data_IF_371910265929
#
_entry.id   IF_371910265929
#
_cell.length_a   1.000
_cell.length_b   1.000
_cell.length_c   1.000
_cell.angle_alpha   90.00
_cell.angle_beta   90.00
_cell.angle_gamma   90.00
#
_symmetry.space_group_name_H-M   'P 1'
#
loop_
_entity.id
_entity.type
_entity.pdbx_description
1 polymer ?
#
# COMPACT_ATOMS: atom_id res chain seq x y z
N UNK A 1 -12.90 28.50 -3.15
CA UNK A 1 -12.18 28.31 -4.57
C UNK A 1 -12.53 26.73 -4.90
N UNK A 2 -12.88 26.63 -6.12
CA UNK A 2 -13.16 25.11 -6.57
C UNK A 2 -12.12 24.18 -6.54
N UNK A 3 -12.19 23.22 -6.11
CA UNK A 3 -10.73 22.27 -6.97
C UNK A 3 -10.31 22.12 -8.22
N UNK A 4 -9.15 22.45 -8.76
CA UNK A 4 -8.96 22.33 -10.05
C UNK A 4 -8.54 20.72 -10.36
N UNK A 5 -9.48 20.40 -11.08
CA UNK A 5 -9.96 19.12 -11.65
C UNK A 5 -9.14 18.53 -12.94
N UNK A 6 -8.63 17.18 -12.89
CA UNK A 6 -7.80 17.08 -14.43
C UNK A 6 -8.00 15.59 -14.25
N UNK A 7 -8.64 15.60 -15.33
CA UNK A 7 -9.55 13.82 -15.77
C UNK A 7 -8.21 13.35 -16.44
N UNK A 8 -7.94 12.03 -16.35
CA UNK A 8 -6.63 11.17 -17.39
C UNK A 8 -7.04 11.51 -18.61
N UNK A 9 -7.87 11.24 -19.55
CA UNK A 9 -8.55 11.16 -20.80
C UNK A 9 -8.51 12.98 -21.40
N UNK A 10 -8.24 13.88 -21.27
CA UNK A 10 -8.04 15.05 -21.16
C UNK A 10 -6.63 15.19 -21.54
N UNK A 11 -5.60 14.28 -21.07
CA UNK A 11 -4.38 13.92 -21.30
C UNK A 11 -3.73 12.80 -22.45
N UNK A 12 -5.17 11.94 -22.94
CA UNK A 12 -4.98 11.17 -24.00
C UNK A 12 -5.00 9.42 -23.50
N UNK A 13 -5.31 9.45 -22.02
CA UNK A 13 -5.49 8.36 -21.80
C UNK A 13 -6.92 7.49 -22.70
N UNK A 14 -6.45 6.42 -22.99
CA UNK A 14 -7.62 5.40 -24.20
C UNK A 14 -8.78 4.72 -22.96
N UNK A 15 -8.03 3.82 -21.79
CA UNK A 15 -8.63 3.46 -20.81
C UNK A 15 -9.71 1.99 -21.19
N UNK A 16 -8.83 1.46 -22.25
CA UNK A 16 -9.27 0.11 -22.95
C UNK A 16 -8.89 -1.17 -22.28
N UNK A 17 -8.00 -1.01 -21.38
CA UNK A 17 -7.20 -2.03 -20.11
C UNK A 17 -5.49 -2.29 -21.26
N UNK A 18 -5.65 -2.32 -22.38
CA UNK A 18 -4.55 -2.72 -23.72
C UNK A 18 -3.65 -1.75 -23.69
N UNK A 19 -3.70 -0.48 -24.09
CA UNK A 19 -2.89 0.77 -24.64
C UNK A 19 -2.19 0.96 -22.92
N UNK A 20 -0.99 1.84 -23.19
CA UNK A 20 0.07 2.16 -22.51
C UNK A 20 -0.13 3.03 -22.03
N UNK A 21 -0.97 3.90 -21.07
CA UNK A 21 -1.72 5.19 -20.64
C UNK A 21 -0.90 5.70 -19.38
N UNK A 22 0.75 4.71 -19.43
CA UNK A 22 1.28 6.05 -18.55
C UNK A 22 2.13 6.75 -18.87
N UNK A 23 1.96 7.59 -20.26
CA UNK A 23 2.33 8.96 -20.65
C UNK A 23 0.89 9.82 -20.13
N UNK A 24 0.00 9.10 -20.91
CA UNK A 24 -1.05 10.72 -19.93
C UNK A 24 -1.26 10.37 -18.24
N UNK A 25 -1.13 9.57 -17.91
CA UNK A 25 -0.77 9.57 -16.45
C UNK A 25 0.08 10.61 -16.22
N UNK A 26 1.64 10.43 -16.57
CA UNK A 26 2.65 11.59 -16.37
C UNK A 26 2.13 12.75 -16.65
N UNK A 27 1.75 13.04 -17.72
CA UNK A 27 0.69 14.57 -18.46
C UNK A 27 0.08 15.30 -17.34
N UNK A 28 -1.22 14.15 -17.30
CA UNK A 28 -1.68 14.70 -16.45
C UNK A 28 -1.41 14.64 -15.35
N UNK A 29 -0.90 14.37 -14.62
CA UNK A 29 0.08 14.96 -13.19
C UNK A 29 0.45 15.90 -13.20
N UNK A 30 1.47 16.19 -13.95
CA UNK A 30 2.36 17.59 -14.23
C UNK A 30 1.68 18.72 -14.48
N UNK A 31 0.67 18.50 -14.91
CA UNK A 31 -0.83 19.49 -15.03
C UNK A 31 -0.97 19.92 -13.85
N UNK A 32 -1.62 18.76 -13.05
CA UNK A 32 -1.68 19.12 -11.62
C UNK A 32 -1.21 19.51 -10.49
N UNK A 33 -0.03 19.22 -10.86
CA UNK A 33 1.06 19.22 -10.20
C UNK A 33 1.34 21.05 -10.12
N UNK A 34 1.37 21.16 -11.16
CA UNK A 34 2.14 22.59 -11.70
C UNK A 34 0.87 23.98 -11.43
N UNK A 35 -0.50 23.73 -11.46
CA UNK A 35 -1.90 24.44 -10.94
C UNK A 35 -1.25 25.56 -10.37
N UNK A 36 -1.61 26.73 -10.35
CA UNK A 36 -1.78 27.59 -9.48
C UNK A 36 -3.18 27.81 -8.90
N UNK A 37 -3.79 26.89 -9.02
CA UNK A 37 -5.02 26.78 -7.60
C UNK A 37 -4.05 26.22 -6.81
N UNK A 38 -4.60 26.25 -4.81
CA UNK A 38 -3.80 25.70 -4.02
C UNK A 38 -4.11 24.28 -3.41
N UNK A 39 -5.39 23.79 -4.45
CA UNK A 39 -5.76 22.50 -4.00
C UNK A 39 -6.46 21.93 -5.95
N UNK A 40 -5.52 20.23 -6.01
CA UNK A 40 -5.41 19.92 -7.29
C UNK A 40 -6.49 18.68 -6.90
N UNK A 41 -6.94 18.12 -7.91
CA UNK A 41 -7.60 16.87 -8.09
C UNK A 41 -6.84 16.13 -9.57
N UNK A 42 -6.72 14.89 -9.01
CA UNK A 42 -6.12 14.20 -10.51
C UNK A 42 -7.30 12.88 -10.46
N UNK A 43 -8.12 13.35 -11.60
CA UNK A 43 -9.00 11.81 -11.61
C UNK A 43 -8.56 11.30 -12.74
N UNK A 44 -9.16 9.64 -12.46
CA UNK A 44 -9.03 8.49 -13.00
C UNK A 44 -10.66 8.57 -13.22
N UNK A 45 -11.36 8.28 -14.11
CA UNK A 45 -12.67 8.26 -14.43
C UNK A 45 -13.56 6.88 -14.09
N UNK A 46 -14.73 6.36 -13.52
CA UNK A 46 -15.28 5.41 -13.47
C UNK A 46 -15.61 4.53 -14.84
N UNK A 47 -15.40 3.39 -15.18
CA UNK A 47 -16.00 2.90 -16.19
C UNK A 47 -15.09 2.67 -17.22
N UNK A 48 -13.57 2.75 -16.84
CA UNK A 48 -12.80 2.67 -17.80
C UNK A 48 -11.34 1.96 -16.90
N UNK A 49 -10.25 1.69 -17.93
CA UNK A 49 -9.71 0.51 -17.11
C UNK A 49 -8.53 1.11 -18.15
N UNK A 50 -7.37 1.24 -17.29
CA UNK A 50 -5.58 1.73 -17.82
C UNK A 50 -4.78 0.66 -17.36
N UNK A 51 -4.27 0.44 -18.40
CA UNK A 51 -2.50 -0.31 -18.14
C UNK A 51 -1.78 1.06 -17.85
N UNK A 52 -0.86 0.65 -16.70
CA UNK A 52 -0.09 1.79 -16.41
C UNK A 52 1.14 0.62 -16.35
N UNK A 53 2.35 1.51 -17.20
CA UNK A 53 3.37 1.02 -16.08
C UNK A 53 3.65 1.84 -14.74
N UNK A 54 5.06 0.82 -14.61
CA UNK A 54 5.69 1.61 -13.27
C UNK A 54 5.52 3.36 -13.76
N UNK A 55 5.37 4.03 -12.36
CA UNK A 55 4.95 5.41 -12.27
C UNK A 55 5.34 6.05 -11.01
N UNK A 56 5.97 7.06 -10.76
CA UNK A 56 6.13 8.06 -9.51
C UNK A 56 5.06 8.92 -9.52
N UNK A 57 4.80 9.52 -8.50
CA UNK A 57 4.08 10.96 -8.42
C UNK A 57 4.55 11.61 -7.21
N UNK A 58 5.43 12.21 -7.45
CA UNK A 58 6.22 13.43 -6.64
C UNK A 58 5.16 14.61 -6.30
N UNK A 59 5.18 14.35 -4.50
CA UNK A 59 4.35 15.62 -4.22
C UNK A 59 4.65 17.14 -4.24
N UNK A 60 6.05 17.27 -4.34
CA UNK A 60 6.71 18.87 -4.21
C UNK A 60 6.05 19.40 -5.84
N UNK A 61 4.91 19.61 -5.03
CA UNK A 61 4.50 20.38 -6.35
C UNK A 61 3.50 21.84 -5.95
N UNK A 62 2.97 22.35 -6.53
CA UNK A 62 2.36 23.85 -6.26
C UNK A 62 0.91 23.79 -5.42
N UNK A 63 0.21 23.10 -5.55
CA UNK A 63 -1.24 22.50 -4.93
C UNK A 63 -0.46 21.99 -3.95
N UNK A 64 -0.83 22.22 -2.40
CA UNK A 64 -0.33 21.64 -1.34
C UNK A 64 -1.47 20.41 -1.15
N UNK A 65 -2.64 20.51 -1.21
CA UNK A 65 -4.08 19.52 -1.17
C UNK A 65 -3.93 18.80 -2.25
N UNK A 66 -4.02 17.63 -2.55
CA UNK A 66 -3.96 17.01 -3.76
C UNK A 66 -4.82 15.73 -3.40
N UNK A 67 -6.13 15.55 -4.28
CA UNK A 67 -6.63 14.06 -4.36
C UNK A 67 -6.60 13.46 -5.30
N UNK A 68 -6.13 12.28 -5.57
CA UNK A 68 -6.01 11.52 -6.31
C UNK A 68 -7.21 10.31 -6.42
N UNK A 69 -8.54 11.09 -7.15
CA UNK A 69 -9.56 10.04 -7.05
C UNK A 69 -9.72 9.17 -8.31
N UNK A 70 -9.70 7.80 -7.63
CA UNK A 70 -9.06 6.77 -8.68
C UNK A 70 -10.77 5.64 -8.58
N UNK A 71 -11.74 6.25 -9.27
CA UNK A 71 -13.24 5.40 -9.72
C UNK A 71 -12.63 4.88 -11.18
N UNK A 72 -12.37 4.53 -11.61
CA UNK A 72 -11.55 3.66 -12.79
C UNK A 72 -10.85 2.25 -12.33
N UNK A 73 -10.37 1.18 -12.90
CA UNK A 73 -9.60 0.32 -13.37
C UNK A 73 -8.18 0.44 -13.07
N UNK A 74 -7.13 0.58 -12.66
CA UNK A 74 -5.26 0.65 -13.05
C UNK A 74 -5.47 -0.76 -13.08
N UNK A 75 -4.47 -1.47 -14.27
CA UNK A 75 -4.13 -2.72 -14.51
C UNK A 75 -2.43 -2.36 -14.51
N UNK A 76 -1.84 -3.62 -14.40
CA UNK A 76 -0.74 -3.48 -14.63
C UNK A 76 -0.11 -4.48 -15.54
N UNK A 77 1.05 -4.46 -16.30
CA UNK A 77 1.50 -5.33 -17.16
C UNK A 77 1.11 -7.18 -16.76
N UNK A 78 0.53 -7.80 -17.40
CA UNK A 78 0.45 -8.94 -16.69
C UNK A 78 1.68 -10.15 -17.09
N UNK A 79 2.46 -9.34 -18.43
CA UNK A 79 3.91 -10.50 -18.42
C UNK A 79 5.08 -9.48 -17.81
N UNK A 80 5.44 -10.27 -16.92
CA UNK A 80 7.00 -9.84 -16.20
C UNK A 80 7.85 -9.06 -17.54
N UNK A 81 8.23 -9.56 -18.29
CA UNK A 81 8.83 -9.28 -19.49
C UNK A 81 8.36 -8.18 -19.75
N UNK A 82 6.81 -7.92 -19.93
CA UNK A 82 6.11 -6.30 -20.09
C UNK A 82 6.21 -5.62 -19.57
N UNK A 83 6.99 -5.64 -18.39
CA UNK A 83 7.07 -4.31 -17.11
C UNK A 83 8.57 -3.38 -17.56
N UNK A 84 7.53 -2.25 -18.20
CA UNK A 84 8.91 -1.38 -18.91
C UNK A 84 9.47 -0.47 -17.45
N UNK A 85 10.44 -0.28 -17.53
CA UNK A 85 11.20 0.54 -16.07
C UNK A 85 11.85 1.81 -17.06
N UNK A 86 10.31 3.22 -16.70
CA UNK A 86 11.16 3.91 -17.09
C UNK A 86 11.35 5.51 -16.33
N UNK A 87 11.78 4.40 -15.13
CA UNK A 87 11.77 5.40 -13.65
C UNK A 87 12.79 4.65 -13.07
N UNK A 88 13.66 5.81 -12.04
CA UNK A 88 14.54 5.17 -11.25
C UNK A 88 14.15 4.21 -9.72
N UNK A 89 12.54 4.60 -10.03
CA UNK A 89 12.15 3.13 -8.67
C UNK A 89 11.24 1.99 -9.55
N UNK A 90 12.03 1.00 -10.33
CA UNK A 90 10.75 0.03 -10.68
C UNK A 90 10.51 -1.10 -9.55
N UNK A 91 10.78 -1.02 -8.71
CA UNK A 91 10.64 -1.93 -7.14
C UNK A 91 9.21 -1.76 -7.02
N UNK A 92 8.30 -0.97 -7.44
CA UNK A 92 6.93 -0.53 -7.13
C UNK A 92 6.09 -0.03 -8.34
N UNK A 93 4.97 -0.51 -8.72
CA UNK A 93 4.00 -0.36 -9.44
C UNK A 93 3.92 1.29 -9.76
N UNK A 94 3.03 1.34 -8.16
CA UNK A 94 2.70 3.26 -8.28
C UNK A 94 3.52 3.64 -7.18
N UNK A 95 4.27 4.88 -7.25
CA UNK A 95 4.43 5.00 -5.44
C UNK A 95 4.41 7.06 -5.64
N UNK A 96 3.68 7.13 -4.61
CA UNK A 96 3.86 8.57 -4.29
C UNK A 96 4.31 8.68 -3.20
N UNK A 97 5.24 9.98 -3.18
CA UNK A 97 6.33 10.76 -2.41
C UNK A 97 6.33 11.68 -2.67
N UNK A 98 6.99 12.08 -1.42
CA UNK A 98 7.19 13.70 -0.67
C UNK A 98 5.98 14.26 -0.83
N UNK A 99 4.93 13.68 -0.40
CA UNK A 99 3.81 14.32 -0.12
C UNK A 99 3.56 14.76 1.60
N UNK A 100 3.11 16.26 1.84
CA UNK A 100 2.44 17.09 3.05
C UNK A 100 0.89 17.35 2.54
N UNK A 101 -0.46 16.49 2.66
CA UNK A 101 -1.39 16.08 2.32
C UNK A 101 -2.11 15.74 1.03
N UNK A 102 -1.75 14.58 1.13
CA UNK A 102 -2.60 13.46 0.18
C UNK A 102 -3.66 13.10 0.20
N UNK A 103 -4.71 13.28 -0.50
CA UNK A 103 -5.49 12.44 -0.21
C UNK A 103 -5.71 11.24 -1.43
N UNK A 104 -5.92 9.60 -1.27
CA UNK A 104 -6.14 9.12 -2.25
C UNK A 104 -7.62 8.32 -2.06
N UNK A 105 -8.69 8.59 -2.90
CA UNK A 105 -9.74 7.92 -2.81
C UNK A 105 -10.56 7.84 -3.78
N UNK A 106 -11.68 6.96 -3.51
CA UNK A 106 -12.67 6.43 -4.79
C UNK A 106 -13.70 5.11 -4.56
N UNK A 107 -13.91 4.43 -5.29
CA UNK A 107 -14.10 3.38 -5.73
C UNK A 107 -13.89 2.33 -6.76
N UNK A 108 -12.31 2.82 -6.98
CA UNK A 108 -11.95 2.35 -7.84
C UNK A 108 -10.97 0.73 -8.06
N UNK A 109 -10.28 -0.04 -8.35
CA UNK A 109 -9.30 -0.79 -8.04
C UNK A 109 -8.38 -0.98 -8.67
N UNK A 110 -7.15 -1.30 -7.80
CA UNK A 110 -5.83 -1.72 -8.56
C UNK A 110 -5.39 -3.31 -9.06
N UNK A 111 -5.17 -3.42 -9.97
CA UNK A 111 -5.20 -4.95 -10.63
C UNK A 111 -3.74 -5.21 -10.88
N UNK A 112 -2.73 -5.45 -9.83
CA UNK A 112 -1.52 -5.88 -9.54
C UNK A 112 -1.02 -7.38 -10.45
N UNK A 113 -1.56 -7.70 -11.21
CA UNK A 113 -1.60 -9.05 -12.37
C UNK A 113 -0.51 -10.06 -11.33
N UNK A 114 -0.64 -10.34 -10.43
CA UNK A 114 0.97 -11.01 -9.62
C UNK A 114 1.15 -12.44 -9.61
N UNK A 115 0.07 -13.13 -10.97
CA UNK A 115 0.35 -14.83 -10.55
C UNK A 115 1.49 -15.16 -11.65
N UNK A 116 1.92 -14.59 -12.61
CA UNK A 116 3.02 -14.83 -13.55
C UNK A 116 4.71 -14.39 -12.50
N UNK A 117 4.40 -13.65 -11.95
CA UNK A 117 5.47 -13.05 -10.86
C UNK A 117 5.57 -13.83 -9.96
N UNK A 118 4.79 -14.57 -9.21
CA UNK A 118 4.85 -15.42 -8.01
C UNK A 118 5.49 -16.68 -8.43
N UNK A 119 5.44 -17.10 -10.16
CA UNK A 119 5.89 -18.76 -10.03
C UNK A 119 6.95 -18.24 -10.69
N UNK A 120 8.18 -17.11 -10.66
CA UNK A 120 9.14 -17.05 -10.48
C UNK A 120 10.44 -17.07 -9.48
N UNK A 121 9.37 -16.97 -8.97
CA UNK A 121 9.86 -16.59 -7.11
C UNK A 121 9.77 -15.63 -6.35
N UNK A 122 9.86 -15.17 -4.88
CA UNK A 122 10.03 -13.72 -4.18
C UNK A 122 10.62 -12.86 -4.56
N UNK A 123 11.95 -13.23 -4.93
CA UNK A 123 13.28 -11.93 -5.18
C UNK A 123 13.11 -10.92 -6.09
N UNK A 124 11.95 -11.32 -7.39
CA UNK A 124 11.84 -10.73 -8.14
C UNK A 124 10.34 -9.83 -8.31
N UNK A 125 9.93 -10.04 -7.16
CA UNK A 125 8.47 -9.36 -7.14
C UNK A 125 8.29 -7.73 -6.47
N UNK A 126 7.15 -6.91 -7.36
CA UNK A 126 7.57 -5.74 -7.45
C UNK A 126 6.47 -5.64 -6.48
N UNK A 127 5.89 -4.24 -5.58
CA UNK A 127 5.44 -4.00 -4.74
C UNK A 127 4.19 -3.37 -5.84
N UNK A 128 3.04 -3.43 -5.18
CA UNK A 128 1.73 -2.91 -5.72
C UNK A 128 1.98 -1.49 -5.67
N UNK A 129 1.91 -1.06 -4.55
CA UNK A 129 1.17 0.69 -4.33
C UNK A 129 2.14 0.91 -2.85
N UNK A 130 2.65 2.23 -3.33
CA UNK A 130 3.63 2.61 -1.85
C UNK A 130 3.84 4.31 -1.69
N UNK A 131 3.71 4.19 -0.50
CA UNK A 131 3.51 5.90 0.05
C UNK A 131 5.11 6.10 0.40
N UNK A 132 5.80 6.61 0.36
CA UNK A 132 7.04 7.02 0.48
C UNK A 132 7.33 8.53 1.13
N UNK A 133 8.49 8.45 2.61
CA UNK A 133 8.78 10.02 3.08
C UNK A 133 7.20 11.00 2.79
N UNK A 134 6.77 10.59 3.09
CA UNK A 134 5.03 11.52 3.00
C UNK A 134 4.37 11.61 4.62
N UNK A 135 4.20 13.12 4.77
CA UNK A 135 3.57 13.21 5.65
C UNK A 135 1.60 13.46 5.48
N UNK A 136 0.97 13.35 6.38
CA UNK A 136 -0.59 13.76 6.25
C UNK A 136 -1.47 13.04 5.43
N UNK A 137 -0.89 11.75 4.95
CA UNK A 137 -1.98 10.99 3.59
C UNK A 137 -2.89 10.52 4.03
N UNK A 138 -3.52 10.33 3.45
CA UNK A 138 -5.14 9.78 3.68
C UNK A 138 -5.38 8.68 2.52
N UNK A 139 -5.91 7.78 2.52
CA UNK A 139 -6.24 6.48 1.57
C UNK A 139 -7.54 5.97 1.73
N UNK A 140 -8.02 5.40 0.83
CA UNK A 140 -9.50 5.34 1.01
C UNK A 140 -10.77 4.90 0.42
N UNK A 141 -11.19 3.42 0.45
CA UNK A 141 -12.67 3.01 -0.46
C UNK A 141 -11.98 2.27 -1.17
N UNK A 142 -10.52 2.17 -2.11
CA UNK A 142 -9.70 1.03 -3.19
C UNK A 142 -9.90 -0.13 -2.51
N UNK A 143 -9.97 -1.04 -3.89
CA UNK A 143 -9.97 -2.14 -3.79
C UNK A 143 -8.64 -2.56 -4.38
N UNK A 144 -7.41 -3.72 -3.99
CA UNK A 144 -6.29 -4.26 -4.63
C UNK A 144 -6.53 -5.53 -4.66
N UNK A 145 -6.00 -5.87 -5.66
CA UNK A 145 -6.20 -6.67 -6.46
C UNK A 145 -4.10 -7.43 -6.80
N UNK A 146 -3.87 -9.22 -6.36
CA UNK A 146 -3.41 -9.54 -7.15
C UNK A 146 -1.88 -9.05 -7.03
N UNK A 147 -1.19 -8.29 -5.96
CA UNK A 147 -0.23 -7.53 -6.11
C UNK A 147 0.79 -8.87 -6.16
N UNK A 148 2.00 -8.21 -6.65
CA UNK A 148 3.15 -9.37 -7.24
C UNK A 148 3.75 -9.13 -6.20
N UNK A 149 3.90 -8.73 -4.95
CA UNK A 149 4.51 -8.65 -3.52
C UNK A 149 3.54 -7.86 -2.33
N UNK A 150 3.51 -7.24 -1.75
CA UNK A 150 3.36 -6.75 -0.82
C UNK A 150 1.77 -5.66 -1.28
N UNK A 151 0.77 -5.72 -0.85
CA UNK A 151 -0.27 -5.02 -1.94
C UNK A 151 -0.31 -2.79 -1.58
N UNK A 152 0.37 -2.76 -0.22
CA UNK A 152 0.86 -1.34 -0.12
C UNK A 152 1.68 -1.43 0.79
N UNK A 153 2.26 -0.08 0.48
CA UNK A 153 4.09 -0.30 1.14
C UNK A 153 3.72 1.44 2.07
N UNK A 154 3.89 1.34 3.45
CA UNK A 154 4.26 2.77 3.64
C UNK A 154 5.43 2.83 4.64
N UNK A 155 6.14 3.42 4.26
CA UNK A 155 7.67 3.89 4.00
C UNK A 155 7.73 5.14 4.81
N UNK A 156 8.80 5.45 5.81
CA UNK A 156 9.24 6.44 6.34
C UNK A 156 8.77 7.86 6.06
N UNK A 157 7.56 7.13 6.87
CA UNK A 157 5.89 8.15 5.99
C UNK A 157 5.22 8.62 7.87
N UNK A 158 5.09 9.82 7.95
CA UNK A 158 3.96 10.03 9.18
C UNK A 158 2.34 10.58 8.89
N UNK A 159 1.44 10.04 9.60
CA UNK A 159 0.08 10.58 9.84
C UNK A 159 -0.53 10.20 8.67
N UNK A 160 -0.39 9.19 8.51
CA UNK A 160 -1.16 8.23 7.21
C UNK A 160 -2.40 7.62 7.93
N UNK A 161 -3.52 7.76 7.11
CA UNK A 161 -4.75 6.94 7.68
C UNK A 161 -5.22 6.27 6.48
N UNK A 162 -5.20 4.93 6.59
CA UNK A 162 -5.74 3.92 5.21
C UNK A 162 -6.96 3.39 6.00
N UNK A 163 -8.14 3.53 5.55
CA UNK A 163 -9.57 2.62 5.46
C UNK A 163 -10.18 2.49 4.65
N UNK A 164 -11.47 1.67 4.79
CA UNK A 164 -12.06 0.72 3.87
C UNK A 164 -11.86 0.37 3.20
N UNK A 165 -10.17 -0.19 2.80
CA UNK A 165 -9.82 -0.90 1.91
C UNK A 165 -10.35 -1.75 2.00
N UNK A 166 -10.32 -2.63 0.68
CA UNK A 166 -10.61 -3.93 0.16
C UNK A 166 -9.41 -4.32 -0.40
N UNK A 167 -8.63 -5.72 0.34
CA UNK A 167 -7.06 -5.53 -0.09
C UNK A 167 -7.53 -7.90 -0.53
N UNK A 168 -7.23 -8.48 -1.59
CA UNK A 168 -7.48 -9.50 -2.39
C UNK A 168 -6.09 -10.22 -3.28
N UNK A 169 -5.83 -11.18 -2.24
CA UNK A 169 -4.90 -11.94 -3.10
C UNK A 169 -5.07 -13.48 -3.10
N UNK A 170 -5.21 -14.82 -3.60
CA UNK A 170 -4.71 -16.09 -3.54
C UNK A 170 -4.01 -16.12 -1.64
N UNK A 171 -4.53 -17.15 -1.23
CA UNK A 171 -4.01 -17.96 0.44
C UNK A 171 -2.58 -18.56 -0.30
N UNK A 172 -2.29 -18.62 -0.95
CA UNK A 172 -1.21 -19.73 -1.56
C UNK A 172 0.01 -18.55 -2.40
N UNK A 173 -0.90 -16.82 -2.55
CA UNK A 173 -0.14 -16.14 -3.13
C UNK A 173 1.28 -15.75 -2.27
N UNK A 174 2.42 -15.73 -2.48
CA UNK A 174 3.65 -15.45 -2.20
C UNK A 174 4.19 -14.26 -1.89
N UNK A 175 4.18 -13.52 -0.42
CA UNK A 175 4.61 -12.51 0.14
C UNK A 175 3.86 -11.41 -0.59
N UNK A 176 2.46 -11.66 -0.62
CA UNK A 176 1.51 -10.79 -0.86
C UNK A 176 0.77 -9.96 0.19
N UNK A 177 2.14 -9.58 1.31
CA UNK A 177 1.39 -8.97 2.20
C UNK A 177 0.43 -7.56 2.05
N UNK A 178 -0.79 -7.41 2.75
CA UNK A 178 -1.65 -6.80 2.65
C UNK A 178 -1.11 -5.15 3.02
N UNK A 179 -0.65 -4.97 4.02
CA UNK A 179 -0.20 -3.23 4.43
C UNK A 179 1.10 -4.12 5.00
N UNK A 180 2.05 -3.43 4.37
CA UNK A 180 3.41 -3.21 5.25
C UNK A 180 3.65 -1.54 5.80
N UNK A 181 3.85 -1.63 6.92
CA UNK A 181 5.29 -0.63 7.58
C UNK A 181 6.03 0.04 8.10
N UNK A 182 6.76 0.49 7.51
CA UNK A 182 8.41 0.43 7.94
C UNK A 182 8.74 1.68 7.84
N UNK A 183 9.44 2.03 9.18
CA UNK A 183 10.51 3.54 9.43
C UNK A 183 9.22 4.36 9.65
N UNK A 184 8.08 4.21 9.84
CA UNK A 184 6.74 5.16 10.33
C UNK A 184 6.19 5.42 11.04
N UNK A 185 5.94 6.88 11.12
CA UNK A 185 4.76 6.97 12.81
C UNK A 185 3.62 7.64 12.28
N UNK A 186 2.72 7.07 13.31
CA UNK A 186 1.80 7.71 13.92
C UNK A 186 0.89 7.35 11.99
N UNK A 187 0.69 6.04 12.35
CA UNK A 187 -0.25 5.26 11.29
C UNK A 187 -1.72 4.49 12.05
N UNK A 188 -2.78 5.03 11.21
CA UNK A 188 -3.64 4.44 11.36
C UNK A 188 -4.51 3.37 10.17
N UNK A 189 -5.01 2.02 9.94
CA UNK A 189 -5.41 1.19 9.65
C UNK A 189 -6.53 0.87 10.27
N UNK A 190 -7.96 1.29 9.42
CA UNK A 190 -9.37 1.10 10.38
C UNK A 190 -10.29 0.05 8.96
N UNK A 191 -11.21 -0.38 8.98
CA UNK A 191 -12.43 -0.80 9.12
C UNK A 191 -11.80 -1.10 7.66
N UNK A 192 -11.41 -2.09 7.33
CA UNK A 192 -10.90 -3.03 5.85
C UNK A 192 -10.49 -4.32 6.37
N UNK A 193 -10.80 -4.87 4.97
CA UNK A 193 -10.98 -6.29 4.61
C UNK A 193 -9.52 -6.73 4.10
N UNK A 194 -9.42 -7.53 4.63
CA UNK A 194 -7.42 -8.17 3.63
C UNK A 194 -7.84 -9.58 3.91
N UNK A 195 -7.36 -10.18 2.57
CA UNK A 195 -7.49 -11.49 2.36
C UNK A 195 -6.30 -11.61 1.48
N UNK A 196 -4.80 -12.57 1.67
CA UNK A 196 -3.71 -12.45 1.27
C UNK A 196 -2.99 -13.66 1.48
N UNK A 197 -2.17 -14.48 0.96
CA UNK A 197 -1.09 -15.49 1.13
C UNK A 197 0.14 -15.12 2.11
N UNK A 198 -0.30 -13.64 2.60
CA UNK A 198 0.70 -13.68 3.98
C UNK A 198 0.44 -12.92 4.56
N UNK A 199 1.22 -12.35 5.73
CA UNK A 199 0.70 -10.95 6.80
C UNK A 199 -0.52 -9.91 6.09
N UNK A 200 -1.26 -10.32 6.72
CA UNK A 200 -3.07 -8.91 6.16
C UNK A 200 -1.99 -7.46 6.38
N UNK A 201 -1.30 -7.04 7.58
CA UNK A 201 -0.95 -6.47 8.15
C UNK A 201 0.54 -6.81 8.77
N UNK A 202 1.52 -6.26 7.99
CA UNK A 202 3.01 -6.59 8.68
C UNK A 202 3.95 -5.10 8.85
N UNK A 203 4.53 -5.04 10.15
CA UNK A 203 4.51 -3.89 10.77
C UNK A 203 6.46 -4.09 11.30
N UNK A 204 7.44 -3.41 10.50
CA UNK A 204 8.79 -4.15 10.26
C UNK A 204 9.41 -2.40 11.41
N UNK A 205 11.06 -2.75 11.26
CA UNK A 205 11.43 -1.60 12.33
C UNK A 205 11.64 -0.24 11.74
N UNK A 206 11.67 0.42 13.06
CA UNK A 206 11.71 1.79 13.46
C UNK A 206 10.35 2.29 13.42
N UNK A 207 9.13 1.89 13.16
CA UNK A 207 7.65 2.23 13.45
C UNK A 207 7.70 2.72 14.54
N UNK A 208 6.94 3.37 14.95
CA UNK A 208 5.89 3.76 16.33
C UNK A 208 4.30 4.62 16.34
N UNK A 209 3.88 4.18 16.95
CA UNK A 209 2.51 4.83 17.59
C UNK A 209 1.60 3.73 16.37
N UNK A 210 1.07 3.06 16.15
CA UNK A 210 0.23 2.15 15.01
C UNK A 210 -1.10 1.97 15.62
N UNK A 211 -1.84 1.92 14.65
CA UNK A 211 -3.56 1.79 15.71
C UNK A 211 -4.42 0.92 14.10
N UNK A 212 -4.48 -0.14 14.86
CA UNK A 212 -5.19 -1.06 13.93
C UNK A 212 -6.50 -1.41 14.60
N UNK A 213 -7.59 -1.01 13.56
CA UNK A 213 -8.85 -1.53 14.24
C UNK A 213 -10.08 -1.56 12.99
N UNK A 214 -11.30 -2.47 13.74
CA UNK A 214 -11.82 -3.18 13.00
C UNK A 214 -11.38 -3.44 11.45
N UNK A 215 -10.59 -4.61 11.47
CA UNK A 215 -10.05 -4.97 10.58
C UNK A 215 -10.18 -6.82 10.32
N UNK A 216 -10.89 -6.95 9.32
CA UNK A 216 -11.12 -8.69 8.70
C UNK A 216 -10.38 -8.81 8.11
N UNK A 217 -9.23 -9.92 8.95
CA UNK A 217 -7.96 -10.28 8.42
C UNK A 217 -8.25 -11.93 7.89
N UNK A 218 -7.80 -12.24 6.87
CA UNK A 218 -7.99 -13.48 6.55
C UNK A 218 -8.34 -14.07 4.84
N UNK A 219 -8.08 -15.19 4.14
CA UNK A 219 -6.97 -15.92 4.98
C UNK A 219 -5.33 -14.71 4.35
N UNK A 220 -4.45 -15.82 5.42
CA UNK A 220 -2.96 -14.88 5.36
C UNK A 220 -2.41 -15.39 7.05
N UNK A 221 -1.36 -14.62 6.97
CA UNK A 221 -0.48 -14.93 8.32
C UNK A 221 -1.00 -13.77 9.55
N UNK A 222 -1.92 -13.43 9.67
CA UNK A 222 -2.15 -12.55 10.53
C UNK A 222 -1.88 -11.19 10.50
N UNK A 223 -1.79 -10.39 11.85
CA UNK A 223 -0.73 -9.27 12.00
C UNK A 223 0.21 -9.36 12.40
N UNK A 224 1.50 -9.37 11.84
CA UNK A 224 2.57 -9.99 12.42
C UNK A 224 3.45 -8.49 12.43
N UNK A 225 4.42 -8.37 13.57
CA UNK A 225 5.52 -7.64 13.98
C UNK A 225 6.87 -8.58 13.09
N UNK A 226 7.40 -7.75 12.57
CA UNK A 226 8.94 -8.27 12.18
C UNK A 226 8.87 -8.76 10.47
N UNK A 227 9.91 -9.71 10.71
CA UNK A 227 10.94 -10.29 11.36
C UNK A 227 11.68 -8.94 11.46
N UNK A 228 11.98 -9.18 12.47
CA UNK A 228 13.21 -8.33 13.27
C UNK A 228 14.52 -8.36 13.30
N UNK A 229 15.53 -7.70 13.52
CA UNK A 229 16.76 -8.08 13.95
C UNK A 229 17.81 -8.90 13.24
N UNK A 230 17.58 -9.17 11.88
CA UNK A 230 18.00 -9.60 10.83
C UNK A 230 19.97 -9.24 11.09
N UNK A 231 20.24 -9.70 10.72
CA UNK A 231 21.90 -10.05 10.96
C UNK A 231 22.95 -9.48 12.57
N UNK A 232 21.70 -9.63 13.34
CA UNK A 232 21.68 -9.12 14.99
C UNK A 232 21.55 -7.25 14.95
N UNK A 233 20.70 -6.98 14.00
CA UNK A 233 20.54 -5.25 14.20
C UNK A 233 19.47 -5.03 15.28
N UNK A 234 19.59 -3.95 15.72
CA UNK A 234 18.81 -3.38 16.63
C UNK A 234 17.81 -2.70 15.94
N UNK A 235 16.89 -3.46 15.97
CA UNK A 235 15.57 -2.93 15.61
C UNK A 235 14.21 -2.85 16.50
N UNK A 236 13.33 -2.13 16.60
CA UNK A 236 12.39 -1.40 17.42
C UNK A 236 10.99 -1.08 16.47
N UNK A 237 10.03 -1.33 17.80
CA UNK A 237 8.80 -1.42 16.85
C UNK A 237 7.92 -1.24 18.24
N UNK A 238 7.44 0.17 18.65
CA UNK A 238 6.66 0.73 19.21
C UNK A 238 5.52 1.03 19.33
N UNK A 239 4.62 0.99 20.64
CA UNK A 239 3.10 1.37 20.55
C UNK A 239 2.07 1.22 19.65
N UNK A 240 1.96 0.07 19.49
CA UNK A 240 1.38 -0.54 18.98
C UNK A 240 -0.53 -1.15 19.66
N UNK A 241 -1.40 -0.95 18.83
CA UNK A 241 -2.33 -0.83 19.30
C UNK A 241 -3.20 -2.14 18.41
N UNK A 242 -3.55 -2.53 18.68
CA UNK A 242 -4.67 -3.41 17.70
C UNK A 242 -6.32 -3.64 18.48
N UNK A 243 -7.75 -3.29 17.87
CA UNK A 243 -8.52 -3.51 18.31
C UNK A 243 -10.01 -3.86 17.22
N UNK A 244 -10.75 -4.83 17.74
CA UNK A 244 -12.04 -4.58 16.97
C UNK A 244 -11.38 -5.83 15.81
N UNK A 245 -9.90 -6.88 15.47
CA UNK A 245 -9.82 -7.18 14.55
C UNK A 245 -10.26 -8.81 14.76
N UNK A 246 -10.92 -9.23 13.17
CA UNK A 246 -11.69 -10.71 13.19
C UNK A 246 -10.56 -11.49 12.49
N UNK A 247 -9.94 -12.18 13.07
CA UNK A 247 -9.26 -12.92 11.68
C UNK A 247 -10.37 -14.58 11.76
N UNK A 248 -9.63 -15.31 10.63
CA UNK A 248 -10.73 -16.04 9.54
C UNK A 248 -9.33 -16.80 8.78
N UNK A 249 -9.15 -18.47 9.05
CA UNK A 249 -8.56 -19.02 8.20
C UNK A 249 -7.11 -18.25 7.95
N UNK A 250 -6.51 -17.41 9.15
CA UNK A 250 -5.41 -17.07 9.17
C UNK A 250 -4.31 -18.25 9.94
N UNK A 251 -2.93 -18.44 9.69
CA UNK A 251 -1.98 -18.73 10.25
C UNK A 251 -1.81 -19.00 11.84
N UNK A 252 -2.01 -17.25 12.01
CA UNK A 252 -1.65 -16.52 13.24
C UNK A 252 -2.85 -15.81 12.98
N UNK A 253 -3.23 -14.75 14.67
CA UNK A 253 -3.93 -13.57 15.04
C UNK A 253 -2.99 -12.63 15.35
N UNK A 254 -2.43 -12.45 15.79
CA UNK A 254 -1.16 -11.55 15.95
C UNK A 254 0.18 -12.12 16.07
N UNK A 255 0.73 -12.17 15.17
CA UNK A 255 2.55 -12.32 15.54
C UNK A 255 3.61 -11.25 15.33
N UNK A 256 4.78 -12.39 16.19
CA UNK A 256 6.28 -11.29 16.34
C UNK A 256 7.39 -12.09 15.75
N UNK A 257 7.88 -11.77 14.84
CA UNK A 257 9.13 -12.63 13.94
C UNK A 257 10.32 -11.84 14.62
N UNK A 258 11.17 -12.43 15.03
CA UNK A 258 12.75 -11.95 15.70
C UNK A 258 13.35 -13.03 15.20
N UNK A 259 14.62 -12.61 14.28
CA UNK A 259 15.65 -14.03 14.39
C UNK A 259 16.42 -14.03 15.52
N UNK A 260 16.89 -14.85 15.91
CA UNK A 260 18.20 -16.07 16.72
C UNK A 260 18.98 -14.80 17.21
N UNK A 261 19.72 -14.53 18.55
CA UNK A 261 20.34 -13.87 18.88
C UNK A 261 20.44 -12.83 20.33
N UNK A 262 21.64 -12.26 20.40
CA UNK A 262 21.37 -10.67 21.29
C UNK A 262 20.42 -9.93 20.97
N UNK A 263 19.47 -9.27 20.72
CA UNK A 263 18.70 -8.95 20.10
C UNK A 263 17.87 -7.87 21.44
N UNK A 264 17.61 -6.76 20.85
CA UNK A 264 17.07 -6.20 21.65
C UNK A 264 15.89 -5.28 20.78
N UNK A 265 14.48 -6.04 20.92
CA UNK A 265 13.09 -5.87 20.52
C UNK A 265 12.57 -4.77 21.42
N UNK A 266 11.85 -3.54 21.60
CA UNK A 266 11.30 -3.30 22.55
C UNK A 266 9.51 -3.05 21.88
N UNK A 267 8.94 -3.69 22.43
CA UNK A 267 7.60 -3.73 21.95
C UNK A 267 6.34 -3.43 23.18
N UNK A 268 5.78 -2.58 22.63
CA UNK A 268 4.88 -1.90 23.60
C UNK A 268 3.04 -1.81 22.84
N UNK A 269 2.08 -3.02 23.63
CA UNK A 269 1.15 -2.92 22.67
C UNK A 269 -0.16 -3.43 23.27
N UNK A 270 -1.01 -3.58 22.93
CA UNK A 270 -2.35 -3.41 23.25
C UNK A 270 -3.40 -4.39 22.47
N UNK A 271 -4.53 -5.04 22.78
CA UNK A 271 -5.39 -5.43 22.37
C UNK A 271 -6.74 -5.75 22.89
N UNK A 272 -7.41 -5.35 21.94
CA UNK A 272 -8.74 -5.14 22.77
C UNK A 272 -9.69 -6.11 22.08
N UNK A 273 -11.07 -7.04 21.76
CA UNK A 273 -11.61 -7.39 21.46
C UNK A 273 -11.66 -7.86 19.72
N UNK A 274 -10.35 -8.87 20.55
CA UNK A 274 -10.12 -10.39 18.97
C UNK A 274 -10.46 -11.29 18.93
N UNK A 275 -11.11 -11.75 17.88
CA UNK A 275 -11.65 -13.29 17.93
C UNK A 275 -10.82 -14.87 18.26
N UNK A 276 -9.36 -14.27 17.52
CA UNK A 276 -8.91 -14.90 17.53
C UNK A 276 -7.17 -14.39 17.90
N UNK A 277 -6.79 -15.12 19.20
CA UNK A 277 -5.47 -14.23 19.47
C UNK A 277 -4.25 -15.31 19.93
N UNK A 278 -3.39 -15.94 18.91
CA UNK A 278 -2.28 -16.62 18.88
C UNK A 278 -1.42 -15.56 18.72
N UNK A 279 -0.66 -15.21 19.69
CA UNK A 279 1.04 -14.88 20.03
C UNK A 279 2.01 -15.43 20.10
N UNK A 280 1.89 -16.25 18.62
CA UNK A 280 3.53 -16.45 18.54
C UNK A 280 4.49 -15.86 18.42
N UNK A 281 5.26 -15.99 19.09
CA UNK A 281 7.17 -15.44 18.68
C UNK A 281 7.69 -17.00 18.51
N UNK A 282 7.87 -16.54 17.00
CA UNK A 282 8.57 -17.18 15.95
C UNK A 282 10.58 -16.83 15.78
N UNK A 283 11.25 -17.58 16.27
CA UNK A 283 12.38 -17.20 15.81
C UNK A 283 12.89 -18.43 15.05
#
# INVERSE_FOLDING_TARGET
MEPFVYDVNFAGAIGDGESDDTQAFKNAWNIVCSSHVPSGVFRVPYGQKFLVQPLTFNGECRPKNITFQIDGILIAPTDPSSWKCNDTNCNNWITFQHFDGLIIQGTGSLHGQGQKWWQMGCMHNKVGFAILDSKNVHISGLTSMDSRKWHISIERSSSVHASKLNIKAPKDSPNTDGIRIQHSTNITIASSIIKTGDDCIGIGDGSKYININRILCGPGHGISIGSLGENGRRETVEYVTVRRASFYSTENGVRIKTWQGRQTVKLRWNFHAVNQFHAKISA
#
